data_IF_380995113516
#
_entry.id   IF_380995113516
#
_cell.length_a   1.000
_cell.length_b   1.000
_cell.length_c   1.000
_cell.angle_alpha   90.00
_cell.angle_beta   90.00
_cell.angle_gamma   90.00
#
_symmetry.space_group_name_H-M   'P 1'
#
loop_
_entity.id
_entity.type
_entity.pdbx_description
1 polymer ?
#
# COMPACT_ATOMS: atom_id res chain seq x y z
N UNK A 1 -4.14 0.81 13.36
CA UNK A 1 -3.99 -0.50 12.07
C UNK A 1 -5.03 0.02 11.42
N UNK A 2 -4.45 -0.10 9.96
CA UNK A 2 -6.07 0.30 9.18
C UNK A 2 -6.52 -1.24 8.80
N UNK A 3 -7.67 -1.50 8.75
CA UNK A 3 -8.33 -2.52 8.06
C UNK A 3 -7.94 -2.59 6.59
N UNK A 4 -8.22 -3.75 5.71
CA UNK A 4 -8.20 -3.87 4.62
C UNK A 4 -9.18 -3.09 3.82
N UNK A 5 -10.63 -3.15 4.44
CA UNK A 5 -11.59 -2.11 3.42
C UNK A 5 -11.11 -1.19 3.64
N UNK A 6 -10.15 0.23 4.87
CA UNK A 6 -10.06 1.39 4.74
C UNK A 6 -8.73 1.32 4.14
N UNK A 7 -7.89 0.70 3.50
CA UNK A 7 -7.23 0.74 2.68
C UNK A 7 -7.31 0.71 1.29
N UNK A 8 -8.26 -0.10 1.15
CA UNK A 8 -8.84 -0.01 -0.31
C UNK A 8 -9.51 1.27 -0.90
N UNK A 9 -10.39 1.62 0.26
CA UNK A 9 -11.36 3.08 -0.22
C UNK A 9 -10.17 4.07 0.15
N UNK A 10 -9.12 4.46 0.70
CA UNK A 10 -8.44 5.41 0.64
C UNK A 10 -7.54 5.18 -0.81
N UNK A 11 -6.94 4.41 -0.95
CA UNK A 11 -6.74 3.98 -2.64
C UNK A 11 -7.67 4.07 -3.86
N UNK A 12 -8.66 3.50 -3.46
CA UNK A 12 -9.84 3.92 -4.41
C UNK A 12 -10.22 5.61 -4.87
N UNK A 13 -10.67 6.02 -3.59
CA UNK A 13 -10.65 7.48 -3.47
C UNK A 13 -9.26 8.39 -3.99
N UNK A 14 -7.64 7.87 -3.74
CA UNK A 14 -7.13 8.33 -3.86
C UNK A 14 -6.61 8.92 -5.81
N UNK A 15 -7.01 7.38 -6.55
CA UNK A 15 -7.37 7.41 -7.71
C UNK A 15 -8.16 8.46 -8.42
N UNK A 16 -9.23 7.73 -7.97
CA UNK A 16 -10.55 8.86 -8.44
C UNK A 16 -10.83 10.43 -8.50
N UNK A 17 -9.98 10.86 -7.03
CA UNK A 17 -9.08 11.97 -7.35
C UNK A 17 -8.07 12.82 -7.86
N UNK A 18 -8.18 11.47 -8.69
CA UNK A 18 -6.03 12.09 -9.58
C UNK A 18 -5.23 12.42 -8.67
N UNK A 19 -5.12 11.19 -8.02
CA UNK A 19 -3.78 11.03 -7.43
C UNK A 19 -3.55 12.43 -6.21
N UNK A 20 -4.65 12.58 -5.66
CA UNK A 20 -4.80 14.37 -4.38
C UNK A 20 -4.50 13.56 -3.27
N UNK A 21 -3.08 13.26 -2.39
CA UNK A 21 -3.30 12.77 -1.23
C UNK A 21 -3.70 13.67 -0.46
N UNK A 22 -3.93 14.91 -0.58
CA UNK A 22 -4.72 15.87 0.91
C UNK A 22 -6.03 15.81 0.77
N UNK A 23 -6.45 15.75 -0.32
CA UNK A 23 -8.05 15.76 -0.68
C UNK A 23 -8.71 14.31 -0.29
N UNK A 24 -7.95 13.20 -0.22
CA UNK A 24 -8.00 11.78 0.39
C UNK A 24 -8.27 11.62 1.86
N UNK A 25 -6.91 12.55 2.19
CA UNK A 25 -7.07 12.50 3.96
C UNK A 25 -8.25 13.38 4.53
N UNK A 26 -8.41 14.63 3.80
CA UNK A 26 -9.66 15.77 4.32
C UNK A 26 -10.90 15.02 4.36
N UNK A 27 -10.73 13.98 3.44
CA UNK A 27 -12.34 13.36 3.10
C UNK A 27 -12.28 12.27 4.01
N UNK A 28 -11.53 11.50 3.85
CA UNK A 28 -11.47 10.20 4.92
C UNK A 28 -11.35 10.46 6.43
N UNK A 29 -10.21 11.35 6.91
CA UNK A 29 -10.05 11.67 8.08
C UNK A 29 -8.77 11.31 8.50
N UNK A 30 -8.50 9.79 7.80
CA UNK A 30 -7.17 8.87 7.99
C UNK A 30 -7.03 8.78 6.20
N UNK A 31 -5.72 7.75 6.01
CA UNK A 31 -4.78 7.31 6.51
C UNK A 31 -3.78 8.99 6.58
N UNK A 32 -2.89 8.83 7.25
CA UNK A 32 -1.23 9.65 6.69
C UNK A 32 -0.87 9.61 5.55
N UNK A 33 0.01 10.51 4.85
CA UNK A 33 0.11 10.81 3.13
C UNK A 33 1.41 9.53 3.08
N UNK A 34 2.05 9.17 4.37
CA UNK A 34 3.36 7.84 3.90
C UNK A 34 2.50 6.99 3.85
N UNK A 35 1.16 6.42 4.83
CA UNK A 35 0.34 5.62 3.94
C UNK A 35 -0.39 5.20 3.40
N UNK A 36 -0.79 6.44 2.83
CA UNK A 36 -1.59 5.91 1.21
C UNK A 36 -0.38 6.24 0.39
N UNK A 37 0.71 6.95 0.30
CA UNK A 37 1.97 6.35 -0.35
C UNK A 37 2.63 5.28 -0.74
N UNK A 38 2.39 4.39 0.27
CA UNK A 38 2.84 2.94 0.43
C UNK A 38 2.06 1.73 0.33
N UNK A 39 0.62 2.60 0.35
CA UNK A 39 -0.65 1.28 -0.13
C UNK A 39 -0.45 1.70 -2.04
N UNK A 40 -0.63 3.27 -2.02
CA UNK A 40 -0.43 3.57 -3.76
C UNK A 40 1.03 2.44 -4.27
N UNK A 41 2.06 2.44 -4.03
CA UNK A 41 3.48 1.89 -4.25
C UNK A 41 2.95 0.26 -4.49
N UNK A 42 2.49 0.32 -3.46
CA UNK A 42 2.10 -1.58 -3.50
C UNK A 42 1.13 -1.98 -4.35
N UNK A 43 0.16 -1.07 -4.63
CA UNK A 43 -0.74 -1.36 -5.68
C UNK A 43 -1.00 -0.85 -7.42
N UNK A 44 0.83 -0.61 -7.60
CA UNK A 44 1.04 -0.06 -8.61
C UNK A 44 2.18 -1.46 -8.82
N UNK A 45 2.50 -1.95 -7.94
CA UNK A 45 3.93 -2.97 -7.86
C UNK A 45 2.92 -4.21 -7.79
N UNK A 46 1.88 -4.71 -7.85
CA UNK A 46 1.39 -5.78 -7.39
C UNK A 46 -0.04 -5.72 -8.13
N UNK A 47 -0.51 -4.56 -8.58
CA UNK A 47 -1.57 -4.62 -9.37
C UNK A 47 -3.16 -4.83 -8.20
N UNK A 48 -2.91 -5.04 -6.82
CA UNK A 48 -3.78 -5.30 -5.83
C UNK A 48 -3.31 -5.07 -4.69
N UNK A 49 -4.18 -4.41 -3.84
CA UNK A 49 -4.00 -3.66 -2.44
C UNK A 49 -4.13 -5.46 -2.03
N UNK A 50 -3.21 -5.91 -1.04
CA UNK A 50 -3.06 -6.98 -0.02
C UNK A 50 -4.04 -7.29 1.23
N UNK A 51 -5.19 -8.24 0.71
CA UNK A 51 -6.27 -8.25 1.86
C UNK A 51 -5.93 -8.56 2.98
N UNK A 52 -4.90 -8.85 3.60
CA UNK A 52 -4.20 -9.18 4.88
C UNK A 52 -2.78 -9.31 4.76
N UNK A 53 -2.09 -8.77 5.80
CA UNK A 53 -0.62 -8.45 5.90
C UNK A 53 -0.02 -9.42 5.67
N UNK A 54 0.19 -10.01 4.18
CA UNK A 54 0.75 -11.24 3.78
C UNK A 54 2.42 -10.77 3.43
N UNK A 55 3.17 -10.79 3.81
CA UNK A 55 4.27 -10.22 3.70
C UNK A 55 4.92 -10.47 2.37
N UNK A 56 5.21 -9.30 1.35
CA UNK A 56 5.02 -9.82 -0.04
C UNK A 56 6.63 -9.79 0.32
N UNK A 57 6.93 -11.03 0.22
CA UNK A 57 8.53 -11.85 -0.19
C UNK A 57 9.39 -10.79 0.55
N UNK A 58 10.42 -11.53 1.58
CA UNK A 58 12.00 -11.15 2.00
C UNK A 58 13.01 -10.52 0.04
N UNK A 59 12.89 -9.50 0.47
CA UNK A 59 13.81 -8.94 -0.77
C UNK A 59 15.28 -9.19 -0.43
N UNK A 60 15.40 -10.83 -0.08
CA UNK A 60 16.83 -10.98 -0.33
C UNK A 60 16.73 -12.84 -0.97
N UNK A 61 17.03 -12.83 -1.76
CA UNK A 61 17.25 -14.19 -2.43
C UNK A 61 17.56 -15.10 -1.63
N UNK A 62 17.09 -16.53 -1.46
CA UNK A 62 17.68 -17.37 -1.20
C UNK A 62 19.10 -18.17 -1.77
N UNK A 63 19.47 -17.31 -3.01
CA UNK A 63 21.11 -17.36 -3.13
C UNK A 63 22.28 -17.40 -2.71
N UNK A 64 22.03 -16.55 -1.28
CA UNK A 64 23.57 -16.54 -0.52
C UNK A 64 23.80 -17.22 0.61
N UNK A 65 23.45 -18.65 0.30
CA UNK A 65 23.75 -19.42 1.56
C UNK A 65 23.99 -20.75 0.80
N UNK A 66 24.87 -20.70 -0.05
CA UNK A 66 26.43 -21.87 0.80
C UNK A 66 27.43 -21.72 -0.32
N UNK A 67 28.47 -20.96 0.12
CA UNK A 67 29.62 -20.89 -0.12
C UNK A 67 30.04 -21.96 0.93
N UNK A 68 30.63 -23.31 0.81
CA UNK A 68 31.01 -24.39 1.54
C UNK A 68 31.25 -25.60 0.67
#
# INVERSE_FOLDING_TARGET
MYSYQERVRAVELYLKLGKRSKATIRQLGYPTKNSLKAWCNEFEKIGDLQRGYVRVKPKYSEEQKNVG
#
